data_IF_324516401188
#
_entry.id   IF_324516401188
#
_cell.length_a   1.000
_cell.length_b   1.000
_cell.length_c   1.000
_cell.angle_alpha   90.00
_cell.angle_beta   90.00
_cell.angle_gamma   90.00
#
_symmetry.space_group_name_H-M   'P 1'
#
loop_
_entity.id
_entity.type
_entity.pdbx_description
1 polymer ?
#
# COMPACT_ATOMS: atom_id res chain seq x y z
N UNK A 1 -20.50 -2.85 10.42
CA UNK A 1 -19.68 -4.49 10.37
C UNK A 1 -18.53 -4.90 9.65
N UNK A 2 -17.98 -5.03 9.83
CA UNK A 2 -16.72 -5.82 8.92
C UNK A 2 -16.63 -7.59 8.16
N UNK A 3 -17.44 -7.46 7.41
CA UNK A 3 -17.32 -9.11 7.29
C UNK A 3 -15.54 -9.40 6.90
N UNK A 4 -14.94 -9.80 8.04
CA UNK A 4 -13.83 -11.03 7.79
C UNK A 4 -14.12 -11.66 6.92
N UNK A 5 -13.21 -11.65 5.33
CA UNK A 5 -13.32 -12.67 4.48
C UNK A 5 -12.64 -13.72 4.99
N UNK A 6 -13.12 -15.31 5.33
CA UNK A 6 -12.76 -16.19 5.74
C UNK A 6 -11.58 -16.75 5.41
N UNK A 7 -10.70 -16.63 6.66
CA UNK A 7 -9.13 -17.30 6.33
C UNK A 7 -9.08 -18.47 5.34
N UNK A 8 -10.19 -19.89 5.64
CA UNK A 8 -10.18 -20.97 4.99
C UNK A 8 -10.45 -21.06 3.27
N UNK A 9 -11.20 -19.71 2.72
CA UNK A 9 -11.08 -19.34 1.69
C UNK A 9 -9.55 -18.95 0.89
N UNK A 10 -8.49 -18.20 1.80
CA UNK A 10 -7.13 -18.67 1.29
C UNK A 10 -6.47 -19.81 1.32
N UNK A 11 -6.63 -20.33 2.44
CA UNK A 11 -5.94 -21.64 2.31
C UNK A 11 -6.87 -23.18 0.83
N UNK A 12 -7.86 -22.95 1.31
CA UNK A 12 -8.65 -23.55 -0.16
C UNK A 12 -8.19 -22.91 -1.57
N UNK A 13 -8.07 -21.64 -2.13
CA UNK A 13 -7.33 -20.94 -3.04
C UNK A 13 -6.11 -21.52 -3.08
N UNK A 14 -4.88 -21.71 -1.89
CA UNK A 14 -3.45 -21.79 -2.00
C UNK A 14 -3.40 -23.67 -2.48
N UNK A 15 -4.01 -24.35 -1.75
CA UNK A 15 -4.68 -25.81 -2.25
C UNK A 15 -4.54 -26.22 -3.32
N UNK A 16 -5.71 -25.51 -3.92
CA UNK A 16 -6.21 -25.42 -5.46
C UNK A 16 -5.08 -25.30 -6.53
N UNK A 17 -4.21 -24.06 -6.21
CA UNK A 17 -3.48 -23.78 -6.43
C UNK A 17 -2.09 -24.59 -6.83
N UNK A 18 -1.23 -25.33 -5.75
CA UNK A 18 -0.84 -26.37 -5.48
C UNK A 18 -0.93 -27.56 -6.17
N UNK A 19 -2.30 -27.86 -6.34
CA UNK A 19 -2.75 -29.17 -6.77
C UNK A 19 -2.86 -28.71 -8.58
N UNK A 20 -3.07 -27.71 -8.69
CA UNK A 20 -3.10 -26.80 -10.16
C UNK A 20 -1.44 -27.45 -11.09
N UNK A 21 -0.34 -26.66 -10.14
CA UNK A 21 1.34 -26.71 -10.77
C UNK A 21 1.42 -28.39 -10.64
N UNK A 22 0.72 -28.92 -9.79
CA UNK A 22 1.69 -30.37 -9.55
C UNK A 22 1.00 -30.94 -10.84
N UNK A 23 -0.05 -30.76 -11.17
CA UNK A 23 -1.37 -31.60 -12.67
C UNK A 23 -0.01 -31.19 -13.77
N UNK A 24 -0.43 -29.89 -14.02
CA UNK A 24 1.02 -29.03 -14.82
C UNK A 24 1.95 -29.27 -15.73
N UNK A 25 2.34 -30.09 -17.06
CA UNK A 25 3.42 -30.32 -17.43
C UNK A 25 4.64 -29.38 -16.99
N UNK A 26 5.91 -30.08 -16.53
CA UNK A 26 7.16 -29.37 -15.91
C UNK A 26 7.42 -28.13 -16.18
N UNK A 27 7.07 -27.96 -17.94
CA UNK A 27 7.53 -27.17 -18.80
C UNK A 27 6.84 -25.93 -19.07
N UNK A 28 5.71 -25.84 -18.02
CA UNK A 28 4.41 -24.67 -18.46
C UNK A 28 4.48 -24.05 -16.88
N UNK A 29 4.94 -24.93 -15.84
CA UNK A 29 4.67 -24.51 -14.39
C UNK A 29 5.96 -23.22 -14.48
N UNK A 30 7.31 -23.30 -14.68
CA UNK A 30 8.26 -22.63 -14.23
C UNK A 30 7.89 -21.41 -15.02
N UNK A 31 7.80 -21.50 -16.89
CA UNK A 31 7.67 -19.74 -17.18
C UNK A 31 6.36 -19.06 -16.46
N UNK A 32 5.30 -19.80 -16.32
CA UNK A 32 3.93 -19.37 -15.31
C UNK A 32 4.87 -18.89 -14.10
N UNK A 33 5.67 -19.16 -13.22
CA UNK A 33 6.03 -18.55 -12.12
C UNK A 33 7.00 -17.63 -12.65
N UNK A 34 8.00 -17.44 -13.64
CA UNK A 34 8.51 -16.21 -13.90
C UNK A 34 7.96 -15.36 -14.53
N UNK A 35 6.67 -15.52 -15.39
CA UNK A 35 5.55 -14.72 -15.76
C UNK A 35 5.50 -13.70 -14.57
N UNK A 36 4.93 -14.51 -13.73
CA UNK A 36 4.37 -14.02 -12.70
C UNK A 36 5.23 -12.89 -11.71
N UNK A 37 6.55 -13.71 -11.95
CA UNK A 37 7.80 -12.72 -11.12
C UNK A 37 7.82 -11.66 -11.84
N UNK A 38 7.48 -11.45 -13.25
CA UNK A 38 7.90 -10.61 -14.08
C UNK A 38 7.24 -9.43 -14.16
N UNK A 39 5.81 -9.61 -14.00
CA UNK A 39 4.75 -9.15 -13.46
C UNK A 39 4.30 -8.16 -12.38
N UNK A 40 5.25 -8.95 -11.36
CA UNK A 40 5.39 -8.08 -10.18
C UNK A 40 6.38 -7.22 -10.12
N UNK A 41 7.53 -7.73 -10.74
CA UNK A 41 8.77 -6.37 -11.18
C UNK A 41 8.02 -4.95 -11.65
N UNK A 42 7.36 -5.59 -12.84
CA UNK A 42 7.29 -4.06 -14.00
C UNK A 42 5.52 -3.49 -13.36
N UNK A 43 4.77 -4.40 -12.51
CA UNK A 43 3.19 -3.75 -12.27
C UNK A 43 3.71 -3.19 -11.13
N UNK A 44 4.19 -3.60 -10.24
CA UNK A 44 4.65 -3.07 -8.73
C UNK A 44 3.95 -1.22 -8.36
N UNK A 45 3.95 -0.83 -9.51
CA UNK A 45 3.57 0.58 -9.46
C UNK A 45 2.09 0.60 -9.56
N UNK A 46 1.67 -0.51 -10.25
CA UNK A 46 0.54 -0.01 -10.76
C UNK A 46 -0.41 -1.62 -10.08
N UNK A 47 0.16 -2.31 -9.27
CA UNK A 47 -1.04 -3.36 -8.31
C UNK A 47 -0.95 -2.87 -7.35
N UNK A 48 -2.83 -2.96 -6.57
CA UNK A 48 -3.09 -2.49 -5.55
C UNK A 48 -2.50 -3.94 -4.18
N UNK A 49 -2.25 -3.54 -3.37
CA UNK A 49 -1.85 -4.00 -2.10
C UNK A 49 -2.47 -5.67 -1.75
N UNK A 50 -3.47 -5.79 -1.99
CA UNK A 50 -4.32 -7.09 -2.30
C UNK A 50 -3.99 -8.23 -3.20
N UNK A 51 -3.67 -7.33 -4.63
CA UNK A 51 -3.41 -8.43 -5.55
C UNK A 51 -2.14 -8.80 -4.97
N UNK A 52 -1.29 -8.00 -4.65
CA UNK A 52 0.77 -7.66 -4.73
C UNK A 52 0.68 -8.98 -3.70
N UNK A 53 -0.38 -9.15 -2.58
CA UNK A 53 -0.14 -9.91 -1.24
C UNK A 53 -0.76 -11.70 -1.91
N UNK A 54 -1.82 -11.80 -3.30
CA UNK A 54 -1.90 -12.71 -3.47
C UNK A 54 -0.94 -13.45 -4.49
N UNK A 55 -0.11 -12.58 -5.17
CA UNK A 55 0.86 -12.87 -6.23
C UNK A 55 1.94 -13.41 -5.30
N UNK A 56 2.49 -12.91 -4.34
CA UNK A 56 3.25 -13.27 -3.21
C UNK A 56 2.89 -15.13 -2.43
N UNK A 57 1.71 -14.98 -2.66
CA UNK A 57 1.18 -16.28 -1.92
C UNK A 57 0.99 -17.48 -2.78
N UNK A 58 0.68 -17.13 -4.53
CA UNK A 58 0.68 -17.81 -5.48
C UNK A 58 2.34 -18.35 -6.05
N UNK A 59 3.33 -17.44 -5.53
CA UNK A 59 4.56 -17.56 -6.10
C UNK A 59 5.43 -18.51 -4.56
N UNK A 60 5.02 -18.07 -3.44
CA UNK A 60 5.21 -18.88 -2.27
C UNK A 60 5.45 -20.18 -2.43
N UNK A 61 3.60 -20.46 -2.93
CA UNK A 61 2.75 -21.94 -2.45
C UNK A 61 3.04 -22.37 -4.18
N UNK A 62 3.29 -21.88 -5.55
CA UNK A 62 3.58 -22.41 -6.55
C UNK A 62 5.21 -23.04 -6.87
N UNK A 63 6.17 -22.78 -5.77
CA UNK A 63 7.41 -23.59 -5.97
C UNK A 63 7.34 -24.81 -5.36
N UNK A 64 6.48 -25.32 -4.23
CA UNK A 64 6.17 -27.17 -4.02
C UNK A 64 5.26 -27.28 -5.04
N UNK A 65 4.10 -26.68 -5.80
CA UNK A 65 4.08 -27.64 -6.68
C UNK A 65 4.61 -27.92 -8.05
N UNK A 66 4.96 -27.45 -8.45
CA UNK A 66 6.09 -27.29 -9.51
C UNK A 66 7.10 -28.21 -9.25
N UNK A 67 8.05 -28.29 -7.84
CA UNK A 67 8.89 -29.44 -7.38
C UNK A 67 8.05 -31.01 -6.99
N UNK A 68 6.73 -30.69 -7.37
CA UNK A 68 6.41 -32.45 -6.62
C UNK A 68 5.88 -32.42 -8.47
N UNK A 69 5.55 -31.94 -9.65
CA UNK A 69 5.76 -32.28 -10.69
C UNK A 69 6.74 -32.51 -11.64
N UNK A 70 7.69 -31.97 -10.96
CA UNK A 70 9.47 -32.73 -11.13
C UNK A 70 9.56 -34.14 -10.98
N UNK A 71 9.41 -33.95 -9.46
CA UNK A 71 9.43 -35.28 -8.85
C UNK A 71 8.46 -36.36 -9.12
N UNK A 72 7.60 -35.98 -10.02
CA UNK A 72 6.23 -37.42 -10.74
C UNK A 72 7.35 -37.45 -12.10
N UNK A 73 8.21 -36.99 -12.05
CA UNK A 73 8.51 -37.86 -13.65
C UNK A 73 10.10 -38.10 -13.88
N UNK A 74 10.81 -37.44 -12.95
CA UNK A 74 11.91 -38.03 -12.56
C UNK A 74 12.46 -39.33 -11.96
N UNK A 75 11.43 -39.66 -11.48
CA UNK A 75 11.60 -41.05 -11.03
C UNK A 75 12.06 -40.83 -9.28
N UNK A 76 11.53 -42.27 -8.26
CA UNK A 76 11.84 -41.79 -6.97
C UNK A 76 13.33 -42.02 -6.82
N UNK A 77 14.10 -41.56 -7.68
CA UNK A 77 15.90 -41.85 -7.47
C UNK A 77 16.21 -40.85 -6.79
N UNK A 78 17.79 -41.03 -5.71
CA UNK A 78 18.10 -40.15 -4.98
C UNK A 78 18.77 -39.24 -5.42
N UNK A 79 19.06 -38.76 -7.02
CA UNK A 79 19.54 -37.56 -7.76
C UNK A 79 18.17 -37.19 -7.78
N UNK A 80 17.03 -37.34 -8.04
CA UNK A 80 16.15 -36.27 -8.38
C UNK A 80 15.74 -36.26 -7.61
N UNK A 81 15.46 -36.43 -6.07
CA UNK A 81 15.79 -35.83 -4.59
C UNK A 81 16.90 -34.55 -4.26
N UNK A 82 18.07 -35.05 -5.07
CA UNK A 82 19.10 -33.97 -4.81
C UNK A 82 18.73 -32.63 -5.27
N UNK A 83 18.44 -33.03 -6.87
CA UNK A 83 17.53 -32.07 -7.72
C UNK A 83 16.78 -30.96 -7.42
N UNK A 84 15.47 -31.73 -6.56
CA UNK A 84 14.44 -31.02 -6.18
C UNK A 84 14.86 -30.11 -4.92
N UNK A 85 15.89 -30.69 -3.74
CA UNK A 85 16.25 -29.78 -2.63
C UNK A 85 17.26 -28.35 -3.21
N UNK A 86 18.03 -29.00 -4.40
CA UNK A 86 18.57 -27.37 -4.86
C UNK A 86 17.70 -26.62 -5.95
N UNK A 87 16.91 -26.93 -6.47
CA UNK A 87 15.81 -26.45 -7.13
C UNK A 87 14.79 -25.48 -5.84
N UNK A 88 14.68 -26.11 -4.72
CA UNK A 88 14.08 -25.34 -3.37
C UNK A 88 14.96 -24.56 -2.61
N UNK A 89 16.36 -24.63 -2.73
CA UNK A 89 17.36 -23.92 -2.38
C UNK A 89 17.44 -23.31 -2.62
N UNK A 90 18.20 -23.15 -4.25
CA UNK A 90 17.87 -21.88 -5.33
C UNK A 90 16.65 -21.19 -5.39
N UNK A 91 15.51 -21.56 -5.35
CA UNK A 91 14.23 -21.00 -5.05
C UNK A 91 14.05 -19.82 -4.14
N UNK A 92 14.35 -20.94 -3.19
CA UNK A 92 14.01 -19.91 -1.54
C UNK A 92 15.60 -18.79 -1.64
N UNK A 93 16.56 -18.92 -1.94
CA UNK A 93 17.07 -17.83 -1.72
C UNK A 93 17.49 -16.67 -2.89
N UNK A 94 16.58 -17.53 -4.30
CA UNK A 94 15.98 -15.92 -5.05
C UNK A 94 15.23 -15.44 -4.39
N UNK A 95 13.95 -16.02 -3.48
CA UNK A 95 13.02 -15.51 -2.93
C UNK A 95 13.78 -14.41 -1.88
N UNK A 96 14.32 -14.45 -0.68
CA UNK A 96 15.44 -13.82 -0.37
C UNK A 96 16.08 -12.98 -0.52
N UNK A 97 16.38 -13.33 -1.76
CA UNK A 97 17.52 -12.26 -2.48
C UNK A 97 16.46 -11.13 -2.85
N UNK A 98 15.38 -11.36 -3.07
CA UNK A 98 14.35 -10.47 -3.72
C UNK A 98 13.52 -9.63 -2.82
N UNK A 99 13.23 -10.24 -1.72
CA UNK A 99 13.00 -9.76 -0.12
C UNK A 99 13.46 -8.80 0.25
N UNK A 100 15.08 -9.58 0.57
CA UNK A 100 16.57 -8.73 1.23
C UNK A 100 16.80 -7.25 -0.17
N UNK A 101 16.05 -7.22 -1.40
CA UNK A 101 16.24 -5.98 -2.22
C UNK A 101 15.30 -5.28 -2.35
N UNK A 102 14.02 -5.67 -2.20
CA UNK A 102 13.39 -4.68 -2.05
C UNK A 102 12.72 -3.79 -0.49
N UNK A 103 13.52 -4.63 0.79
CA UNK A 103 13.61 -3.58 2.03
C UNK A 103 14.71 -2.99 1.71
N UNK A 104 16.08 -3.27 1.04
CA UNK A 104 17.32 -2.41 0.61
C UNK A 104 16.51 -1.02 0.09
N UNK A 105 16.07 -0.88 -1.04
CA UNK A 105 14.95 0.22 -1.32
C UNK A 105 14.45 0.21 -0.21
N UNK A 106 13.69 0.21 0.70
CA UNK A 106 13.35 0.80 1.59
C UNK A 106 14.18 1.39 2.89
N UNK A 107 15.67 0.82 2.65
CA UNK A 107 16.75 1.39 3.38
C UNK A 107 17.49 2.23 2.80
N UNK A 108 16.88 2.40 1.62
CA UNK A 108 17.50 3.82 0.68
C UNK A 108 16.87 5.06 1.39
N UNK A 109 16.02 5.36 2.30
CA UNK A 109 16.42 6.01 3.00
C UNK A 109 17.97 6.60 3.37
N UNK A 110 17.96 8.01 3.35
CA UNK A 110 20.10 8.30 3.51
C UNK A 110 19.93 7.61 5.38
N UNK A 111 21.50 6.88 5.21
CA UNK A 111 22.04 6.36 6.20
C UNK A 111 21.62 7.46 7.48
N UNK A 112 20.99 7.64 8.49
CA UNK A 112 21.27 8.36 9.47
C UNK A 112 22.17 8.19 10.32
N UNK A 113 22.71 9.19 10.93
CA UNK A 113 24.29 9.21 11.62
C UNK A 113 24.07 7.75 13.09
N UNK A 114 25.22 7.23 13.00
CA UNK A 114 25.35 6.33 13.45
C UNK A 114 24.63 5.80 14.60
N UNK A 115 23.64 5.08 15.05
CA UNK A 115 23.13 5.02 15.94
C UNK A 115 23.73 4.69 17.65
N UNK A 116 24.12 5.91 18.14
CA UNK A 116 24.66 5.98 19.47
C UNK A 116 24.30 4.34 20.20
N UNK A 117 25.58 4.03 20.68
CA UNK A 117 25.39 2.70 21.75
C UNK A 117 24.32 3.03 23.10
N UNK A 118 23.95 2.14 23.46
CA UNK A 118 22.77 2.46 24.19
C UNK A 118 23.47 3.36 25.69
N UNK A 119 24.69 2.91 26.12
CA UNK A 119 25.29 3.54 26.96
C UNK A 119 25.30 5.23 26.65
N UNK A 120 25.31 5.85 25.85
CA UNK A 120 25.74 6.64 24.76
C UNK A 120 24.49 7.59 24.69
N UNK A 121 23.43 6.84 24.90
CA UNK A 121 21.91 7.24 24.41
C UNK A 121 21.43 7.55 25.67
N UNK A 122 21.81 6.84 27.38
CA UNK A 122 21.39 7.32 28.33
C UNK A 122 22.09 8.59 28.57
N UNK A 123 23.33 8.96 28.30
CA UNK A 123 23.99 10.01 28.90
C UNK A 123 23.91 11.38 28.19
N UNK A 124 22.68 10.98 26.78
CA UNK A 124 22.78 11.92 25.84
C UNK A 124 21.86 13.19 26.25
N UNK A 125 22.04 14.85 26.49
CA UNK A 125 21.09 15.68 27.32
C UNK A 125 19.46 15.03 26.45
N UNK A 126 18.09 15.14 27.64
CA UNK A 126 16.73 14.53 27.66
C UNK A 126 16.55 15.45 26.00
N UNK A 127 16.23 15.11 24.99
CA UNK A 127 16.09 16.04 23.73
C UNK A 127 14.91 17.17 24.15
N UNK A 128 14.50 17.96 23.33
CA UNK A 128 13.52 18.94 23.80
C UNK A 128 12.07 17.52 23.86
N UNK A 129 11.54 17.99 24.59
CA UNK A 129 9.95 16.72 25.43
C UNK A 129 9.72 16.06 24.38
N UNK A 130 10.07 15.20 24.12
CA UNK A 130 9.00 14.13 23.39
C UNK A 130 7.27 13.77 23.57
N UNK A 131 6.82 14.56 22.80
CA UNK A 131 5.84 14.59 22.62
C UNK A 131 4.56 13.71 22.18
N UNK A 132 3.90 13.16 22.51
CA UNK A 132 3.48 11.19 21.90
C UNK A 132 2.22 12.03 21.34
N UNK A 133 2.58 12.19 19.76
CA UNK A 133 2.12 12.33 18.88
C UNK A 133 0.23 11.09 18.57
N UNK A 134 -0.70 11.61 19.97
CA UNK A 134 -1.80 10.51 19.28
C UNK A 134 -2.97 11.27 17.90
N UNK A 135 -3.12 10.24 17.14
CA UNK A 135 -3.73 10.53 15.71
C UNK A 135 -5.23 10.12 16.12
N UNK A 136 -6.15 10.86 16.07
CA UNK A 136 -7.43 10.62 15.84
C UNK A 136 -7.87 10.49 14.23
N UNK A 137 -8.23 9.06 14.47
CA UNK A 137 -8.74 8.20 13.40
C UNK A 137 -10.02 9.17 12.57
N UNK A 138 -9.46 9.49 10.96
CA UNK A 138 -10.93 9.87 10.40
C UNK A 138 -12.02 9.15 10.03
N UNK A 139 -13.62 9.71 10.00
CA UNK A 139 -14.63 9.49 10.46
C UNK A 139 -14.80 9.57 8.41
N UNK A 140 -14.76 8.26 8.04
CA UNK A 140 -14.88 8.81 6.60
C UNK A 140 -16.47 8.08 6.50
N UNK A 141 -17.20 8.73 5.43
CA UNK A 141 -18.41 8.82 4.93
C UNK A 141 -18.36 8.44 3.24
N UNK A 142 -19.74 7.94 2.76
CA UNK A 142 -19.59 7.82 1.66
C UNK A 142 -20.13 8.85 1.49
N UNK A 143 -19.66 9.26 -0.24
CA UNK A 143 -19.39 10.53 -0.83
C UNK A 143 -21.04 10.61 -1.85
N UNK A 144 -22.15 10.33 -0.94
CA UNK A 144 -23.15 9.95 -1.86
C UNK A 144 -24.75 10.48 -0.91
N UNK A 145 -25.83 10.61 -1.17
CA UNK A 145 -26.85 11.67 -0.72
C UNK A 145 -26.20 12.98 0.03
N UNK A 146 -26.92 13.42 1.18
CA UNK A 146 -27.08 14.78 1.73
C UNK A 146 -25.74 14.22 3.41
N UNK A 147 -25.21 14.91 3.75
CA UNK A 147 -24.37 14.53 4.45
C UNK A 147 -23.73 16.02 5.64
N UNK A 148 -24.54 15.93 6.88
CA UNK A 148 -23.70 17.15 7.65
C UNK A 148 -22.80 17.78 7.58
N UNK A 149 -22.41 19.22 7.53
CA UNK A 149 -21.40 19.99 7.43
C UNK A 149 -21.21 20.27 8.96
N UNK A 150 -19.90 20.07 9.34
CA UNK A 150 -19.45 20.12 10.74
C UNK A 150 -19.37 22.01 10.65
N UNK A 151 -19.38 22.93 9.90
CA UNK A 151 -19.10 24.43 9.76
C UNK A 151 -20.55 24.60 9.47
N UNK A 152 -21.99 23.80 9.32
CA UNK A 152 -23.11 24.53 9.41
C UNK A 152 -23.49 23.95 7.55
N UNK A 153 -24.86 23.77 7.61
CA UNK A 153 -25.16 23.16 5.90
C UNK A 153 -24.74 21.62 5.95
N UNK A 154 -25.17 21.57 4.62
CA UNK A 154 -25.05 20.10 4.41
C UNK A 154 -24.28 19.82 2.64
N UNK A 155 -23.32 18.84 2.48
CA UNK A 155 -22.91 18.37 1.50
C UNK A 155 -23.70 17.12 1.19
N UNK A 156 -23.54 17.60 -0.54
CA UNK A 156 -24.13 16.65 -1.19
C UNK A 156 -23.18 16.24 -2.39
N UNK A 157 -23.20 14.65 -2.25
CA UNK A 157 -22.69 13.76 -2.79
C UNK A 157 -23.43 13.66 -4.32
N UNK A 158 -22.57 14.20 -5.91
CA UNK A 158 -22.81 14.20 -6.88
C UNK A 158 -22.45 13.35 -7.60
N UNK A 159 -22.20 12.90 -8.93
CA UNK A 159 -21.40 11.67 -9.72
C UNK A 159 -19.87 12.86 -9.85
N UNK A 160 -18.92 12.44 -9.28
CA UNK A 160 -17.98 12.80 -10.07
C UNK A 160 -17.22 13.45 -8.67
N UNK A 161 -18.23 13.97 -7.58
CA UNK A 161 -18.11 14.57 -6.74
C UNK A 161 -19.13 15.54 -5.93
N UNK A 162 -18.71 16.46 -4.98
CA UNK A 162 -19.44 16.96 -3.78
C UNK A 162 -19.56 18.61 -3.88
N UNK A 163 -21.01 18.77 -3.30
CA UNK A 163 -21.31 20.26 -3.52
C UNK A 163 -21.83 20.76 -2.30
N UNK A 164 -21.19 21.46 -2.13
CA UNK A 164 -21.43 22.57 -0.42
C UNK A 164 -22.83 23.27 -0.95
N UNK A 165 -23.63 23.49 0.13
CA UNK A 165 -24.58 24.49 0.14
C UNK A 165 -23.84 26.01 0.01
N UNK A 166 -22.94 26.36 0.26
CA UNK A 166 -22.26 27.77 0.00
C UNK A 166 -21.68 27.54 -1.50
N UNK A 167 -22.33 26.95 -2.44
CA UNK A 167 -22.09 26.54 -4.09
C UNK A 167 -20.97 26.15 -4.38
N UNK A 168 -19.99 25.42 -3.21
CA UNK A 168 -18.70 25.55 -3.39
C UNK A 168 -18.55 23.88 -3.59
N UNK A 169 -18.17 23.72 -5.18
CA UNK A 169 -17.79 22.18 -5.55
C UNK A 169 -16.61 21.46 -5.43
N UNK A 170 -16.45 20.19 -5.41
CA UNK A 170 -14.91 19.61 -4.98
C UNK A 170 -15.25 18.30 -5.97
N UNK A 171 -14.71 18.69 -6.64
CA UNK A 171 -14.55 17.55 -8.46
C UNK A 171 -13.03 16.51 -8.18
N UNK A 172 -13.09 15.04 -8.39
CA UNK A 172 -12.15 14.05 -8.70
C UNK A 172 -12.31 13.65 -9.45
N UNK A 173 -11.17 13.61 -10.73
CA UNK A 173 -11.27 13.28 -12.32
C UNK A 173 -11.73 11.73 -12.11
N UNK A 174 -11.50 10.93 -10.93
CA UNK A 174 -11.46 9.23 -10.90
C UNK A 174 -13.26 9.11 -9.94
N UNK A 175 -13.68 10.42 -9.70
CA UNK A 175 -14.74 9.89 -8.95
C UNK A 175 -14.54 10.18 -7.18
N UNK A 176 -15.24 10.96 -6.71
CA UNK A 176 -15.15 11.30 -4.92
C UNK A 176 -16.12 9.72 -4.41
N UNK A 177 -15.43 8.64 -3.70
CA UNK A 177 -15.88 7.72 -2.89
C UNK A 177 -16.34 7.70 -1.85
N UNK A 178 -15.21 8.44 -1.07
CA UNK A 178 -15.09 9.12 0.49
C UNK A 178 -15.07 10.20 0.38
N UNK A 179 -15.64 11.10 1.45
CA UNK A 179 -15.36 12.16 2.30
C UNK A 179 -14.90 12.02 4.11
N UNK A 180 -14.29 12.69 4.44
CA UNK A 180 -13.78 12.48 5.66
C UNK A 180 -13.82 14.67 6.11
N UNK A 181 -13.80 14.90 7.65
CA UNK A 181 -14.10 16.17 7.99
C UNK A 181 -12.73 15.93 9.26
N UNK A 182 -12.28 16.66 9.08
CA UNK A 182 -11.52 17.46 10.82
C UNK A 182 -12.71 17.63 11.84
N UNK A 183 -12.13 17.16 13.28
CA UNK A 183 -12.53 17.42 14.08
C UNK A 183 -13.96 18.40 14.28
N UNK A 184 -13.33 19.91 13.60
CA UNK A 184 -13.51 20.88 13.73
C UNK A 184 -13.94 21.49 12.79
N UNK A 185 -13.55 20.80 11.90
CA UNK A 185 -14.67 21.01 10.00
C UNK A 185 -13.56 21.84 9.12
N UNK A 186 -12.22 22.42 9.92
CA UNK A 186 -11.30 23.05 9.01
C UNK A 186 -11.12 22.52 7.67
N UNK A 187 -10.93 21.19 7.76
CA UNK A 187 -10.18 20.20 6.95
C UNK A 187 -11.24 19.47 5.86
N UNK A 188 -11.66 19.60 4.62
CA UNK A 188 -12.05 18.61 3.93
C UNK A 188 -11.14 17.66 3.36
N UNK A 189 -11.98 16.14 3.81
CA UNK A 189 -10.65 15.40 2.59
C UNK A 189 -11.83 14.56 1.69
N UNK A 190 -11.33 14.22 0.34
CA UNK A 190 -12.52 13.75 -0.23
C UNK A 190 -10.86 12.57 -0.85
N UNK A 191 -11.57 11.31 -1.00
CA UNK A 191 -10.52 10.36 -1.54
C UNK A 191 -11.71 9.45 -2.85
N UNK A 192 -10.98 9.28 -3.59
CA UNK A 192 -11.02 8.54 -5.12
C UNK A 192 -10.42 7.11 -5.76
N UNK A 193 -11.20 6.56 -6.19
CA UNK A 193 -10.28 5.58 -6.89
C UNK A 193 -8.82 5.13 -6.34
N UNK A 194 -7.83 5.01 -7.09
CA UNK A 194 -6.34 4.57 -7.10
C UNK A 194 -5.13 5.52 -7.15
N UNK A 195 -5.87 6.86 -6.94
CA UNK A 195 -5.13 7.16 -7.54
C UNK A 195 -5.15 9.38 -6.45
N UNK A 196 -5.23 8.95 -5.00
CA UNK A 196 -4.30 9.75 -3.82
C UNK A 196 -6.04 10.00 -3.12
N UNK A 197 -5.47 11.62 -2.53
CA UNK A 197 -6.33 12.22 -1.77
C UNK A 197 -6.43 14.02 -2.40
N UNK A 198 -7.75 14.34 -2.21
CA UNK A 198 -7.83 15.46 -2.52
C UNK A 198 -7.76 16.23 -1.16
N UNK A 199 -6.89 17.28 -0.59
CA UNK A 199 -7.08 17.85 0.35
C UNK A 199 -7.69 19.44 0.32
N UNK A 200 -8.78 19.95 1.11
CA UNK A 200 -9.22 21.28 1.30
C UNK A 200 -9.06 21.85 2.61
N UNK A 201 -8.19 23.03 2.79
CA UNK A 201 -8.35 23.64 3.52
C UNK A 201 -9.71 25.15 3.41
N UNK A 202 -10.65 24.77 4.16
CA UNK A 202 -11.41 25.83 4.31
C UNK A 202 -11.37 26.58 4.69
N UNK A 203 -10.63 27.37 5.46
CA UNK A 203 -10.31 28.37 6.17
C UNK A 203 -9.36 29.62 5.53
N UNK A 204 -8.10 28.45 4.23
CA UNK A 204 -7.26 29.50 3.97
C UNK A 204 -7.57 29.42 2.12
N UNK A 205 -9.03 28.68 2.15
CA UNK A 205 -9.28 28.70 0.51
C UNK A 205 -8.42 27.33 0.19
N UNK A 206 -7.40 26.76 0.18
CA UNK A 206 -6.30 25.57 -0.37
C UNK A 206 -6.67 24.38 -0.71
N UNK A 207 -6.69 24.20 -2.05
CA UNK A 207 -6.72 22.85 -2.73
C UNK A 207 -5.25 22.31 -2.57
N UNK A 208 -5.31 20.80 -1.99
CA UNK A 208 -4.33 20.23 -2.11
C UNK A 208 -4.50 18.76 -2.71
N UNK A 209 -4.04 17.85 -4.02
CA UNK A 209 -4.50 17.10 -4.15
C UNK A 209 -2.33 15.79 -4.31
N UNK A 210 -2.56 15.04 -3.45
CA UNK A 210 -1.71 14.09 -3.03
C UNK A 210 -1.85 12.71 -3.27
N UNK A 211 -1.13 12.31 -4.49
CA UNK A 211 -0.86 11.15 -5.13
C UNK A 211 -0.17 10.48 -4.80
N UNK A 212 -0.95 8.67 -4.06
CA UNK A 212 -0.05 7.97 -3.89
C UNK A 212 -0.09 8.05 -1.83
N UNK A 213 -0.47 9.07 -1.03
CA UNK A 213 -0.79 9.65 -0.24
C UNK A 213 -2.10 9.00 0.72
N UNK A 214 -2.05 8.07 1.71
CA UNK A 214 -3.51 8.20 2.62
C UNK A 214 -3.54 8.96 3.79
N UNK A 215 -4.59 9.59 3.80
CA UNK A 215 -5.04 9.88 5.17
C UNK A 215 -4.89 9.18 6.49
N UNK A 216 -3.94 9.23 7.53
CA UNK A 216 -3.61 8.36 8.93
C UNK A 216 -5.03 8.79 9.74
N UNK A 217 -5.20 10.20 9.89
CA UNK A 217 -5.56 10.98 11.07
C UNK A 217 -5.53 12.13 11.44
N UNK A 218 -5.69 12.80 12.79
CA UNK A 218 -5.89 14.26 12.83
C UNK A 218 -5.20 14.09 14.25
N UNK A 219 -4.14 15.60 14.24
CA UNK A 219 -3.62 15.67 15.66
C UNK A 219 -3.81 17.30 15.12
N UNK A 220 -4.32 17.95 16.48
CA UNK A 220 -4.78 19.25 16.77
C UNK A 220 -5.16 20.13 15.30
N UNK A 221 -5.94 19.08 14.80
CA UNK A 221 -6.80 19.64 13.14
C UNK A 221 -5.65 19.85 12.37
N UNK A 222 -4.67 19.05 12.44
CA UNK A 222 -3.73 19.22 11.52
C UNK A 222 -3.47 17.59 10.49
N UNK A 223 -4.03 17.43 9.52
CA UNK A 223 -3.99 16.26 8.80
C UNK A 223 -2.91 15.81 8.42
N UNK A 224 -2.61 14.83 9.19
CA UNK A 224 -1.62 13.36 8.53
C UNK A 224 -1.57 12.54 7.60
N UNK A 225 -0.31 11.95 7.24
CA UNK A 225 -0.91 10.76 5.76
C UNK A 225 0.78 10.34 5.93
N UNK A 226 0.18 9.17 5.39
CA UNK A 226 0.99 8.28 5.13
C UNK A 226 1.28 7.41 3.48
N UNK A 227 2.43 6.89 2.88
CA UNK A 227 2.55 6.35 1.36
C UNK A 227 1.91 5.28 1.62
N UNK A 228 2.10 4.14 2.69
CA UNK A 228 1.60 3.03 2.75
C UNK A 228 0.96 2.40 4.38
N UNK A 229 0.59 1.79 4.39
CA UNK A 229 -0.53 1.41 6.12
C UNK A 229 0.99 0.77 6.44
N UNK A 230 1.55 0.88 7.46
CA UNK A 230 3.00 0.90 7.97
C UNK A 230 3.71 1.62 8.01
N UNK A 231 3.97 2.98 7.46
CA UNK A 231 5.22 3.35 6.71
C UNK A 231 4.60 4.67 8.18
N UNK A 232 5.81 5.69 7.98
CA UNK A 232 5.67 6.72 9.49
C UNK A 232 4.48 8.01 8.93
N UNK A 233 3.90 8.15 9.91
CA UNK A 233 2.71 9.12 9.14
C UNK A 233 3.92 10.53 9.31
N UNK A 234 3.24 11.34 8.48
CA UNK A 234 3.87 12.75 8.42
C UNK A 234 2.52 13.59 8.46
N UNK A 235 3.19 14.93 8.89
CA UNK A 235 2.26 15.90 8.93
C UNK A 235 1.88 16.57 7.30
N UNK A 236 0.94 17.51 7.22
CA UNK A 236 1.02 18.03 5.81
C UNK A 236 2.36 19.09 5.50
N UNK A 237 2.78 19.53 6.21
CA UNK A 237 3.93 20.64 5.70
C UNK A 237 5.33 19.34 5.21
N UNK A 238 5.61 18.35 6.35
CA UNK A 238 6.50 17.87 5.17
C UNK A 238 6.17 16.94 4.44
N UNK A 239 4.80 16.65 3.59
CA UNK A 239 4.43 15.92 2.62
C UNK A 239 4.56 17.16 1.18
N UNK A 240 4.16 18.17 1.68
CA UNK A 240 4.12 19.11 0.25
C UNK A 240 5.36 19.25 0.38
N UNK A 241 6.16 19.28 1.28
CA UNK A 241 7.71 19.85 0.62
C UNK A 241 8.47 18.37 0.27
N UNK A 242 8.34 17.14 0.45
CA UNK A 242 8.48 15.88 -0.32
C UNK A 242 7.84 15.93 -1.97
N UNK A 243 6.70 16.40 -1.97
CA UNK A 243 6.06 16.26 -3.70
C UNK A 243 6.77 17.49 -4.37
N UNK A 244 7.20 18.59 -3.92
CA UNK A 244 7.68 20.18 -4.26
C UNK A 244 9.60 18.81 -5.47
N UNK A 245 9.96 18.13 -4.62
CA UNK A 245 11.41 17.36 -4.94
C UNK A 245 11.13 16.26 -6.50
N UNK A 246 9.75 16.34 -6.36
CA UNK A 246 9.38 15.46 -7.51
C UNK A 246 9.02 16.05 -8.93
N UNK A 247 9.99 15.52 -9.71
CA UNK A 247 9.94 16.59 -10.92
C UNK A 247 8.77 16.36 -11.77
N UNK A 248 8.00 17.62 -12.32
CA UNK A 248 6.65 17.76 -13.23
C UNK A 248 6.65 16.76 -14.44
N UNK A 249 5.82 15.77 -14.53
CA UNK A 249 5.65 14.91 -15.81
C UNK A 249 5.64 15.63 -17.02
N UNK A 250 6.40 15.12 -18.15
CA UNK A 250 6.56 15.96 -19.26
C UNK A 250 5.26 15.62 -20.41
N UNK A 251 4.51 16.77 -21.04
CA UNK A 251 3.53 17.24 -21.61
C UNK A 251 3.24 16.03 -22.43
N UNK A 252 2.28 15.08 -22.08
CA UNK A 252 1.61 14.42 -23.40
C UNK A 252 0.55 15.17 -24.58
N UNK A 253 1.96 15.28 -25.73
CA UNK A 253 0.81 15.68 -26.44
C UNK A 253 0.24 14.58 -27.35
N UNK A 254 -1.22 14.89 -27.55
CA UNK A 254 -2.78 14.34 -28.00
C UNK A 254 -2.56 13.17 -28.82
#
# INVERSE_FOLDING_TARGET
MTRRRPAWMFAGCTALWVVLLALLPWWLGLPILLALAAAVLLLQHRLATAHAALIRSALRWGLPGWLFALQRILGGDAFAWGAALLGALVGYTLLAGLEAWLDRDLRRAPAGPPAAEWPELAHAPIGPPAEIIELSPPQWHEARGELPDPLGGAVHGEPGGCRFDDGTRVEMRDGVTRIAFSPAGRWFVACGGKRGVLLWDRQRDRRHRLRGWQLCGWYREQPWFSRREGTMPLALAAVLGHDADEPPDPPHNP
#
